data_IF_517505909029
#
_entry.id   IF_517505909029
#
_cell.length_a   1.000
_cell.length_b   1.000
_cell.length_c   1.000
_cell.angle_alpha   90.00
_cell.angle_beta   90.00
_cell.angle_gamma   90.00
#
_symmetry.space_group_name_H-M   'P 1'
#
loop_
_entity.id
_entity.type
_entity.pdbx_description
1 polymer ?
#
# COMPACT_ATOMS: atom_id res chain seq x y z
N UNK A 1 16.21 30.15 -6.51
CA UNK A 1 16.13 29.90 -5.43
C UNK A 1 16.05 28.61 -5.06
N UNK A 2 17.02 27.97 -4.24
CA UNK A 2 16.99 26.58 -4.09
C UNK A 2 15.96 26.70 -2.92
N UNK A 3 14.95 25.72 -2.91
CA UNK A 3 13.62 25.37 -2.32
C UNK A 3 14.40 24.34 -1.14
N UNK A 4 14.59 24.85 0.48
CA UNK A 4 15.44 23.80 1.19
C UNK A 4 14.20 22.49 1.22
N UNK A 5 14.53 21.32 1.63
CA UNK A 5 13.67 20.38 1.61
C UNK A 5 13.15 20.72 3.08
N UNK A 6 11.93 20.02 3.68
CA UNK A 6 11.51 20.62 5.03
C UNK A 6 11.95 19.50 5.76
N UNK A 7 12.69 18.67 5.45
CA UNK A 7 13.61 17.92 6.91
C UNK A 7 15.12 18.50 6.80
N UNK A 8 15.28 19.40 7.89
CA UNK A 8 16.66 20.05 7.93
C UNK A 8 17.39 19.07 9.25
N UNK A 9 16.57 19.03 10.19
CA UNK A 9 17.87 18.17 11.03
C UNK A 9 17.53 16.82 11.20
N UNK A 10 18.70 15.90 11.64
CA UNK A 10 18.65 14.56 11.86
C UNK A 10 17.34 14.05 11.99
N UNK A 11 16.22 14.39 13.27
CA UNK A 11 15.34 14.15 13.50
C UNK A 11 13.88 14.12 12.58
N UNK A 12 13.95 15.23 12.15
CA UNK A 12 12.82 15.72 10.83
C UNK A 12 13.16 14.48 10.12
N UNK A 13 14.55 14.22 9.60
CA UNK A 13 14.91 13.26 8.09
C UNK A 13 14.18 12.20 8.96
N UNK A 14 14.96 11.77 9.64
CA UNK A 14 14.15 10.10 10.28
C UNK A 14 12.53 9.93 10.53
N UNK A 15 11.90 11.26 10.83
CA UNK A 15 10.31 11.11 11.33
C UNK A 15 9.75 10.60 9.90
N UNK A 16 10.26 12.46 8.93
CA UNK A 16 9.94 11.71 7.58
C UNK A 16 10.04 10.41 6.64
N UNK A 17 11.44 9.87 6.94
CA UNK A 17 11.38 8.05 6.67
C UNK A 17 10.75 7.53 7.40
N UNK A 18 9.58 7.10 8.26
CA UNK A 18 9.21 7.05 8.84
C UNK A 18 7.66 6.80 8.55
N UNK A 19 7.47 8.39 8.66
CA UNK A 19 5.67 8.88 8.31
C UNK A 19 6.17 8.24 6.87
N UNK A 20 6.94 8.32 5.38
CA UNK A 20 6.84 7.83 4.07
C UNK A 20 7.47 6.32 4.48
N UNK A 21 7.72 5.59 5.46
CA UNK A 21 8.51 4.00 5.45
C UNK A 21 9.51 3.92 4.79
N UNK A 22 10.54 4.63 4.22
CA UNK A 22 11.70 4.55 3.66
C UNK A 22 12.40 3.74 4.24
N UNK A 23 11.99 3.32 5.84
CA UNK A 23 13.30 2.19 6.20
C UNK A 23 12.68 0.91 6.13
N UNK A 24 11.46 0.49 5.14
CA UNK A 24 10.95 -0.60 5.06
C UNK A 24 11.30 -1.24 2.94
N UNK A 25 11.54 -0.14 2.33
CA UNK A 25 11.90 0.31 1.23
C UNK A 25 13.48 -0.32 0.94
N UNK A 26 14.13 -0.82 -0.03
CA UNK A 26 15.52 -1.36 -0.50
C UNK A 26 15.83 0.50 -0.75
N UNK A 27 17.24 0.44 0.02
CA UNK A 27 17.98 1.86 -0.14
C UNK A 27 18.32 1.82 -1.73
N UNK A 28 18.73 0.61 -2.61
CA UNK A 28 19.07 1.50 -4.03
C UNK A 28 17.79 1.36 -4.53
N UNK A 29 16.48 1.28 -4.39
CA UNK A 29 15.39 1.52 -5.21
C UNK A 29 14.68 3.18 -4.85
N UNK A 30 15.11 3.65 -3.15
CA UNK A 30 15.13 5.06 -3.11
C UNK A 30 16.24 6.08 -4.17
N UNK A 31 16.99 5.71 -3.86
CA UNK A 31 17.95 6.18 -4.62
C UNK A 31 17.62 6.35 -6.21
N UNK A 32 17.40 5.21 -6.94
CA UNK A 32 16.62 5.36 -8.19
C UNK A 32 15.50 5.98 -8.63
N UNK A 33 14.90 5.79 -7.40
CA UNK A 33 13.29 6.20 -7.19
C UNK A 33 12.84 7.24 -8.19
N UNK A 34 11.51 7.32 -9.40
CA UNK A 34 11.27 8.30 -9.82
C UNK A 34 10.32 9.30 -9.43
N UNK A 35 10.01 9.31 -8.03
CA UNK A 35 9.82 10.30 -6.76
C UNK A 35 10.86 11.39 -6.69
N UNK A 36 11.16 12.73 -6.94
CA UNK A 36 12.08 13.40 -6.61
C UNK A 36 12.43 13.10 -5.19
N UNK A 37 11.06 13.70 -4.70
CA UNK A 37 11.22 13.75 -2.61
C UNK A 37 11.55 12.27 -2.42
N UNK A 38 11.74 11.15 -2.58
CA UNK A 38 12.62 9.52 -2.08
C UNK A 38 13.73 10.31 -2.48
N UNK A 39 14.19 10.38 -3.81
CA UNK A 39 15.87 10.71 -4.55
C UNK A 39 16.47 11.56 -3.27
N UNK A 40 15.66 12.85 -3.33
CA UNK A 40 16.30 13.96 -2.29
C UNK A 40 16.40 13.91 -0.60
N UNK A 41 15.38 12.76 -0.49
CA UNK A 41 15.39 12.44 1.04
C UNK A 41 16.60 11.50 0.95
N UNK A 42 16.83 10.45 0.58
CA UNK A 42 18.09 9.41 0.23
C UNK A 42 19.95 10.30 0.08
N UNK A 43 19.56 11.06 -0.71
CA UNK A 43 20.88 11.56 -1.25
C UNK A 43 20.84 12.19 0.07
N UNK A 44 20.58 13.04 0.52
CA UNK A 44 20.86 13.93 1.70
C UNK A 44 20.67 12.61 3.29
N UNK A 45 20.41 11.98 3.12
CA UNK A 45 20.42 10.96 4.25
C UNK A 45 21.96 10.48 3.72
N UNK A 46 22.16 9.83 2.94
CA UNK A 46 23.85 9.50 2.51
C UNK A 46 24.78 10.65 2.41
N UNK A 47 25.13 12.00 2.43
CA UNK A 47 25.42 12.90 2.69
C UNK A 47 25.74 13.59 3.78
N UNK A 48 25.18 13.48 4.51
CA UNK A 48 24.56 13.81 6.10
C UNK A 48 24.75 12.65 7.11
N UNK A 49 25.71 11.05 6.47
CA UNK A 49 25.73 9.92 6.99
C UNK A 49 24.54 9.73 8.05
N UNK A 50 23.43 9.99 7.66
CA UNK A 50 21.63 9.65 8.83
C UNK A 50 21.73 8.09 8.72
N UNK A 51 21.67 7.93 7.00
CA UNK A 51 21.35 6.73 7.11
C UNK A 51 21.59 5.60 7.42
N UNK A 52 22.57 5.72 8.07
CA UNK A 52 23.20 4.50 9.29
C UNK A 52 22.42 4.39 10.24
N UNK A 53 21.83 5.41 10.59
CA UNK A 53 20.90 5.16 11.84
C UNK A 53 19.09 4.73 11.53
N UNK A 54 18.83 5.21 10.79
CA UNK A 54 17.76 4.81 9.98
C UNK A 54 17.54 2.80 10.31
N UNK A 55 16.93 1.99 10.78
CA UNK A 55 17.45 0.82 10.90
C UNK A 55 16.44 0.29 9.70
N UNK A 56 17.09 0.31 8.33
CA UNK A 56 16.65 -0.07 7.20
C UNK A 56 16.10 -2.21 7.42
N UNK A 57 14.86 -2.12 7.37
CA UNK A 57 14.45 -3.57 6.89
C UNK A 57 15.28 -4.30 5.94
N UNK A 58 16.16 -5.07 5.67
CA UNK A 58 16.98 -5.42 4.84
C UNK A 58 16.76 -6.67 4.76
N UNK A 59 15.37 -7.49 5.36
CA UNK A 59 14.90 -9.03 5.00
C UNK A 59 13.97 -8.97 4.22
N UNK A 60 15.23 -10.58 3.64
CA UNK A 60 14.19 -10.72 1.74
C UNK A 60 12.86 -11.72 2.30
N UNK A 61 11.86 -11.38 1.66
CA UNK A 61 10.29 -11.61 2.07
C UNK A 61 10.50 -13.01 0.91
N UNK A 62 11.17 -13.60 0.38
CA UNK A 62 11.25 -15.05 -0.72
C UNK A 62 11.04 -16.29 0.01
N UNK A 63 10.50 -16.22 1.18
CA UNK A 63 10.29 -17.46 2.14
C UNK A 63 8.71 -17.20 2.43
N UNK A 64 8.05 -18.67 2.14
CA UNK A 64 6.86 -18.68 2.63
C UNK A 64 6.45 -18.18 4.12
N UNK A 65 7.14 -18.41 5.07
CA UNK A 65 7.63 -18.24 6.43
C UNK A 65 7.57 -16.57 6.83
N UNK A 66 8.72 -16.35 5.62
CA UNK A 66 8.71 -14.21 5.96
C UNK A 66 6.91 -13.60 4.91
N UNK A 67 6.43 -14.42 4.36
CA UNK A 67 5.38 -13.66 4.15
C UNK A 67 4.37 -13.90 4.82
N UNK A 68 4.39 -15.35 5.86
CA UNK A 68 3.30 -15.85 6.50
C UNK A 68 3.39 -14.45 7.69
N UNK A 69 4.55 -14.27 8.34
CA UNK A 69 5.20 -13.43 9.67
C UNK A 69 5.12 -11.74 8.98
N UNK A 70 5.05 -11.53 7.49
CA UNK A 70 5.07 -10.43 7.63
C UNK A 70 3.46 -10.03 7.39
N UNK A 71 2.54 -10.57 7.18
CA UNK A 71 0.88 -10.51 7.17
C UNK A 71 0.58 -10.74 8.32
N UNK A 72 1.13 -12.04 9.30
CA UNK A 72 0.89 -11.86 10.56
C UNK A 72 1.12 -10.39 11.50
N UNK A 73 2.05 -9.76 11.26
CA UNK A 73 2.51 -8.70 12.40
C UNK A 73 2.77 -7.37 11.78
N UNK A 74 3.23 -7.14 10.12
CA UNK A 74 3.06 -5.91 10.15
C UNK A 74 1.91 -4.99 9.23
N UNK A 75 1.35 -3.89 10.04
CA UNK A 75 -0.14 -3.41 10.04
C UNK A 75 -0.32 -3.38 8.49
N UNK A 76 0.77 -2.49 7.89
CA UNK A 76 0.22 -2.57 6.24
C UNK A 76 -0.02 -4.11 5.24
N UNK A 77 0.65 -5.00 5.32
CA UNK A 77 0.60 -6.61 5.54
C UNK A 77 -1.53 -6.79 5.66
N UNK A 78 -1.34 -5.94 6.47
CA UNK A 78 -2.73 -6.92 7.61
C UNK A 78 -3.94 -5.91 6.56
N UNK A 79 -3.43 -4.47 6.81
CA UNK A 79 -4.53 -3.27 5.79
C UNK A 79 -4.57 -4.08 4.18
N UNK A 80 -2.81 -4.55 3.70
CA UNK A 80 -3.51 -4.77 2.66
C UNK A 80 -4.50 -6.68 2.25
N UNK A 81 -4.75 -7.40 3.39
CA UNK A 81 -5.37 -8.58 3.69
C UNK A 81 -6.33 -8.37 3.82
N UNK A 82 -6.92 -6.67 4.52
CA UNK A 82 -8.39 -6.75 4.48
C UNK A 82 -9.18 -5.96 3.52
N UNK A 83 -8.22 -5.08 2.82
CA UNK A 83 -8.70 -4.68 1.66
C UNK A 83 -9.03 -5.40 0.67
N UNK A 84 -8.27 -6.92 0.00
CA UNK A 84 -8.64 -7.37 -0.97
C UNK A 84 -9.47 -8.83 -0.70
N UNK A 85 -9.54 -9.06 0.80
CA UNK A 85 -10.53 -10.13 1.51
C UNK A 85 -10.27 -11.10 0.64
N UNK A 86 -9.25 -12.17 0.64
CA UNK A 86 -8.52 -12.99 -0.10
C UNK A 86 -8.60 -13.26 -1.54
N UNK A 87 -8.77 -12.17 -1.92
CA UNK A 87 -7.94 -12.07 -3.37
C UNK A 87 -6.30 -12.07 -3.37
N UNK A 88 -5.81 -13.23 -4.16
CA UNK A 88 -4.87 -13.30 -4.05
C UNK A 88 -3.68 -12.53 -5.26
N UNK A 89 -4.38 -12.01 -5.99
CA UNK A 89 -3.69 -11.56 -7.42
C UNK A 89 -3.93 -9.73 -6.90
N UNK A 90 -4.65 -9.37 -6.54
CA UNK A 90 -4.74 -7.93 -5.99
C UNK A 90 -3.73 -7.76 -4.70
N UNK A 91 -3.96 -8.87 -3.88
CA UNK A 91 -2.92 -9.15 -2.79
C UNK A 91 -1.51 -8.50 -3.21
N UNK A 92 -1.15 -9.78 -4.57
CA UNK A 92 0.10 -9.61 -4.28
C UNK A 92 0.81 -8.14 -5.34
N UNK A 93 -0.44 -7.54 -6.08
CA UNK A 93 0.09 -6.24 -6.76
C UNK A 93 0.30 -5.61 -5.26
N UNK A 94 -0.34 -5.75 -4.39
CA UNK A 94 -0.43 -4.26 -3.50
C UNK A 94 1.01 -4.72 -2.57
N UNK A 95 1.21 -5.99 -2.34
CA UNK A 95 2.22 -6.62 -1.74
C UNK A 95 3.87 -6.63 -2.35
N UNK A 96 3.50 -6.28 -3.60
CA UNK A 96 4.97 -6.07 -4.74
C UNK A 96 4.93 -4.01 -5.06
N UNK A 97 4.14 -3.41 -4.49
CA UNK A 97 3.77 -1.84 -4.18
C UNK A 97 4.84 -1.35 -3.16
N UNK A 98 3.73 -1.79 -2.16
CA UNK A 98 3.79 -1.37 -0.67
C UNK A 98 5.57 -1.57 -0.37
N UNK A 99 6.13 -2.94 -0.45
CA UNK A 99 7.30 -3.91 -0.61
C UNK A 99 8.53 -3.95 -1.32
N UNK A 100 8.34 -2.83 -2.74
CA UNK A 100 9.33 -2.64 -3.67
C UNK A 100 10.50 -2.42 -3.31
N UNK A 101 11.42 -4.06 -4.00
CA UNK A 101 12.44 -3.96 -3.59
C UNK A 101 13.05 -4.87 -3.06
N UNK A 102 11.95 -5.62 -1.59
CA UNK A 102 11.91 -6.64 -0.97
C UNK A 102 11.32 -8.04 -1.41
N UNK A 103 10.04 -8.27 -2.31
CA UNK A 103 9.26 -8.97 -2.90
C UNK A 103 8.74 -8.21 -4.63
N UNK A 104 8.77 -9.25 -5.31
CA UNK A 104 8.08 -8.76 -6.83
C UNK A 104 6.70 -9.32 -6.96
N UNK A 105 5.96 -9.07 -7.70
CA UNK A 105 4.81 -9.63 -7.57
C UNK A 105 4.41 -10.80 -8.21
N UNK A 106 5.64 -11.16 -8.93
CA UNK A 106 5.94 -12.79 -9.44
C UNK A 106 6.53 -13.39 -8.47
N UNK A 107 7.50 -12.96 -7.50
CA UNK A 107 7.18 -14.30 -6.21
C UNK A 107 6.35 -14.05 -5.19
N UNK A 108 5.28 -12.51 -5.13
CA UNK A 108 4.08 -12.49 -4.28
C UNK A 108 3.11 -13.66 -4.40
N UNK A 109 3.08 -13.36 -6.18
CA UNK A 109 1.94 -14.67 -6.75
C UNK A 109 2.12 -15.73 -6.13
N UNK A 110 3.73 -16.38 -6.25
CA UNK A 110 4.31 -17.45 -6.31
C UNK A 110 4.11 -18.24 -4.57
N UNK A 111 4.26 -16.63 -3.84
CA UNK A 111 3.96 -17.47 -2.62
C UNK A 111 2.76 -17.58 -2.06
N UNK A 112 1.57 -16.64 -2.57
CA UNK A 112 0.71 -16.50 -2.05
C UNK A 112 0.00 -17.98 -2.21
N UNK A 113 0.07 -18.68 -3.40
CA UNK A 113 -0.11 -19.97 -4.27
C UNK A 113 0.12 -21.03 -3.61
N UNK A 114 0.72 -21.03 -2.00
CA UNK A 114 1.24 -22.07 -1.23
C UNK A 114 0.23 -22.46 -0.05
N UNK A 115 0.14 -23.79 0.01
CA UNK A 115 -1.08 -24.19 0.67
C UNK A 115 -1.37 -23.48 2.02
N UNK A 116 0.14 -23.46 2.82
CA UNK A 116 -0.17 -22.90 4.12
C UNK A 116 -0.34 -21.04 3.90
N UNK A 117 0.04 -20.84 2.95
CA UNK A 117 -0.29 -18.87 3.15
C UNK A 117 -1.74 -19.07 2.53
N UNK A 118 -2.67 -19.97 1.47
CA UNK A 118 -3.69 -19.77 0.98
C UNK A 118 -4.36 -20.04 2.45
N UNK A 119 -4.45 -21.27 3.16
CA UNK A 119 -5.31 -21.27 4.18
C UNK A 119 -5.24 -20.32 4.91
N UNK A 120 -4.08 -19.45 5.52
CA UNK A 120 -4.08 -18.50 6.27
C UNK A 120 -4.98 -17.30 5.71
N UNK A 121 -5.05 -17.04 4.45
CA UNK A 121 -5.59 -15.94 3.69
C UNK A 121 -7.16 -15.89 3.71
N UNK A 122 -7.64 -17.54 3.64
CA UNK A 122 -8.80 -17.67 3.06
C UNK A 122 -9.40 -17.32 1.82
N UNK A 123 -10.73 -18.24 1.72
CA UNK A 123 -11.56 -17.50 0.49
C UNK A 123 -11.80 -16.60 0.26
N UNK A 124 -12.11 -15.92 -0.98
CA UNK A 124 -12.58 -14.50 -1.14
C UNK A 124 -14.10 -14.46 -0.24
N UNK A 125 -14.18 -12.90 0.42
CA UNK A 125 -15.12 -12.37 1.37
C UNK A 125 -15.30 -11.09 0.61
N UNK A 126 -16.21 -10.95 -0.04
CA UNK A 126 -16.90 -9.50 -0.07
C UNK A 126 -16.95 -8.65 1.05
N UNK A 127 -16.67 -7.31 1.17
CA UNK A 127 -16.28 -6.66 2.64
C UNK A 127 -18.05 -6.53 3.07
N UNK A 128 -17.72 -6.04 4.74
CA UNK A 128 -19.27 -6.33 5.12
C UNK A 128 -19.59 -5.06 4.96
N UNK A 129 -19.05 -3.77 4.61
CA UNK A 129 -19.39 -2.47 4.43
C UNK A 129 -18.31 -1.71 3.63
N UNK A 130 -18.67 -0.58 2.97
CA UNK A 130 -18.07 0.03 1.67
C UNK A 130 -16.89 1.35 3.07
N UNK A 131 -17.27 1.76 4.20
CA UNK A 131 -16.26 2.23 5.11
C UNK A 131 -15.15 1.03 5.44
N UNK A 132 -15.42 0.43 5.68
CA UNK A 132 -14.41 -0.29 5.91
C UNK A 132 -12.56 -0.24 5.05
N UNK A 133 -13.66 -0.22 3.94
CA UNK A 133 -12.44 -0.64 2.16
C UNK A 133 -11.83 0.48 2.50
N UNK A 134 -12.83 1.85 3.11
CA UNK A 134 -12.49 3.55 2.64
C UNK A 134 -11.45 3.58 4.02
N UNK A 135 -11.09 3.27 5.43
CA UNK A 135 -10.90 3.07 5.92
C UNK A 135 -9.03 2.54 5.75
N UNK A 136 -9.31 1.58 5.19
CA UNK A 136 -7.97 0.35 5.04
C UNK A 136 -7.37 1.30 3.46
N UNK A 137 -8.12 2.35 3.20
CA UNK A 137 -7.80 2.59 1.62
C UNK A 137 -6.84 3.54 1.88
N UNK A 138 -7.36 4.55 3.24
CA UNK A 138 -6.50 5.85 3.28
C UNK A 138 -4.87 5.16 4.11
N UNK A 139 -5.02 4.40 4.86
CA UNK A 139 -3.25 3.64 5.54
C UNK A 139 -2.70 3.46 3.93
N UNK A 140 -3.23 3.02 2.88
CA UNK A 140 -2.55 2.29 2.02
C UNK A 140 -2.19 3.56 0.61
N UNK A 141 -2.97 4.49 0.73
CA UNK A 141 -2.91 5.42 -0.60
C UNK A 141 -1.76 6.09 -0.28
N UNK A 142 -1.21 7.19 0.95
CA UNK A 142 0.06 7.45 1.16
C UNK A 142 1.40 6.82 0.51
N UNK A 143 1.14 5.30 0.10
CA UNK A 143 2.41 4.44 -0.02
C UNK A 143 2.36 3.87 -1.79
N UNK A 144 1.19 4.95 -2.46
CA UNK A 144 1.00 4.35 -3.54
C UNK A 144 1.87 4.84 -4.91
N UNK A 145 2.45 3.87 -5.37
CA UNK A 145 3.59 4.42 -6.61
C UNK A 145 2.68 4.03 -8.36
N UNK A 146 2.51 5.36 -8.66
CA UNK A 146 2.51 5.15 -9.89
C UNK A 146 0.50 4.49 -10.56
N UNK A 147 0.09 4.79 -8.92
CA UNK A 147 -1.77 5.31 -8.75
C UNK A 147 -2.42 3.67 -9.24
N UNK A 148 -1.34 2.77 -8.74
CA UNK A 148 -1.58 1.23 -8.54
C UNK A 148 -2.19 0.86 -7.66
N UNK A 149 -2.34 1.65 -6.25
CA UNK A 149 -3.04 1.33 -5.65
C UNK A 149 -4.22 1.86 -5.24
N UNK A 150 -4.18 2.88 -5.75
CA UNK A 150 -5.72 3.47 -6.08
C UNK A 150 -6.73 2.98 -7.25
N UNK A 151 -6.16 2.86 -8.42
CA UNK A 151 -6.60 1.95 -9.21
C UNK A 151 -7.46 0.55 -8.59
N UNK A 152 -6.54 -0.15 -7.59
CA UNK A 152 -6.71 -1.76 -7.10
C UNK A 152 -8.43 -1.17 -5.70
N UNK A 153 -7.92 -0.25 -5.44
CA UNK A 153 -8.91 0.33 -4.23
C UNK A 153 -10.12 1.07 -4.73
N UNK A 154 -9.87 1.63 -5.96
CA UNK A 154 -11.23 2.28 -6.48
C UNK A 154 -12.07 1.07 -7.55
N UNK A 155 -11.11 -0.18 -7.92
CA UNK A 155 -12.32 -1.53 -8.34
C UNK A 155 -12.60 -2.16 -7.40
N UNK A 156 -12.33 -1.87 -6.17
CA UNK A 156 -12.57 -3.16 -5.14
C UNK A 156 -13.75 -2.11 -4.17
N UNK A 157 -13.71 -0.90 -4.14
CA UNK A 157 -14.57 -0.02 -3.89
C UNK A 157 -16.09 -0.17 -4.88
N UNK A 158 -15.70 -0.40 -6.42
CA UNK A 158 -16.95 -0.25 -6.99
C UNK A 158 -17.68 -1.87 -7.14
N UNK A 159 -16.51 -2.70 -7.00
CA UNK A 159 -17.49 -3.74 -6.57
C UNK A 159 -18.04 -4.40 -5.55
N UNK A 160 -17.95 -3.68 -4.88
CA UNK A 160 -18.50 -3.73 -3.18
C UNK A 160 -20.12 -3.04 -3.38
N UNK A 161 -19.89 -1.97 -3.93
CA UNK A 161 -21.25 -1.16 -4.44
C UNK A 161 -21.91 -1.92 -5.33
N UNK A 162 -21.62 -2.50 -6.34
CA UNK A 162 -22.53 -3.31 -7.34
C UNK A 162 -22.55 -4.39 -6.39
N UNK A 163 -22.20 -4.87 -5.57
CA UNK A 163 -22.81 -6.23 -4.78
C UNK A 163 -23.96 -5.75 -3.72
N UNK A 164 -24.09 -4.53 -3.27
CA UNK A 164 -24.64 -3.74 -2.57
C UNK A 164 -26.02 -3.36 -3.34
N UNK A 165 -25.40 -2.79 -4.27
CA UNK A 165 -27.01 -2.65 -5.42
C UNK A 165 -27.71 -3.88 -5.71
N UNK A 166 -27.29 -4.48 -5.92
CA UNK A 166 -27.33 -5.88 -6.55
C UNK A 166 -27.54 -5.97 -8.13
N UNK A 167 -28.55 -6.37 -8.84
CA UNK A 167 -28.78 -6.66 -10.73
C UNK A 167 -29.29 -5.46 -10.96
N UNK A 168 -30.34 -5.01 -10.15
CA UNK A 168 -31.62 -4.12 -11.18
C UNK A 168 -31.08 -2.87 -9.96
N UNK A 169 -30.26 -2.20 -9.81
CA UNK A 169 -30.53 -0.84 -8.66
C UNK A 169 -31.40 0.27 -10.11
N UNK A 170 -32.33 0.78 -8.68
CA UNK A 170 -32.85 2.24 -9.17
C UNK A 170 -32.35 3.33 -9.51
N UNK A 171 -32.56 4.33 -10.26
CA UNK A 171 -32.17 5.75 -10.61
C UNK A 171 -31.22 6.54 -9.30
N UNK A 172 -32.39 6.43 -8.42
CA UNK A 172 -31.70 7.03 -6.78
C UNK A 172 -30.92 6.37 -6.42
N UNK A 173 -30.68 5.01 -6.56
CA UNK A 173 -29.52 3.95 -6.13
C UNK A 173 -28.47 4.61 -6.84
N UNK A 174 -28.62 4.22 -7.75
CA UNK A 174 -27.13 4.93 -8.77
C UNK A 174 -26.64 6.16 -8.50
N UNK A 175 -27.83 7.40 -8.36
CA UNK A 175 -27.04 8.75 -8.30
C UNK A 175 -26.95 8.64 -7.29
N UNK A 176 -26.99 8.33 -5.94
CA UNK A 176 -26.11 8.30 -4.61
C UNK A 176 -24.74 7.45 -4.80
N UNK A 177 -24.77 6.27 -5.01
CA UNK A 177 -23.62 5.85 -5.66
C UNK A 177 -22.70 6.74 -6.26
N UNK A 178 -23.03 7.28 -6.97
CA UNK A 178 -21.88 8.06 -8.03
C UNK A 178 -21.26 9.18 -7.30
N UNK A 179 -22.29 9.68 -6.72
CA UNK A 179 -22.08 10.61 -5.88
C UNK A 179 -21.18 10.72 -4.37
N UNK A 180 -21.20 9.27 -3.74
CA UNK A 180 -20.82 8.25 -2.96
C UNK A 180 -19.08 8.21 -3.40
N UNK A 181 -18.97 7.63 -4.95
CA UNK A 181 -17.69 7.63 -5.27
C UNK A 181 -17.11 8.69 -5.94
N UNK A 182 -17.70 9.95 -6.33
CA UNK A 182 -16.92 11.26 -6.71
C UNK A 182 -16.94 11.98 -5.36
N UNK A 183 -17.37 11.51 -4.20
CA UNK A 183 -17.09 12.44 -2.95
C UNK A 183 -15.78 11.66 -2.19
N UNK A 184 -15.68 9.90 -2.52
CA UNK A 184 -14.61 9.34 -2.29
C UNK A 184 -12.88 10.14 -2.95
N UNK A 185 -13.41 9.96 -4.58
CA UNK A 185 -12.27 10.50 -4.79
C UNK A 185 -11.88 11.85 -4.69
N UNK A 186 -12.61 12.47 -4.10
CA UNK A 186 -11.45 14.18 -3.34
C UNK A 186 -11.44 13.66 -2.60
N UNK A 187 -11.35 12.75 -1.15
CA UNK A 187 -11.29 12.45 0.07
C UNK A 187 -9.77 11.85 -0.15
N UNK A 188 -10.00 10.78 -1.22
CA UNK A 188 -8.22 9.95 -1.45
C UNK A 188 -7.53 10.92 -2.50
N UNK A 189 -7.59 11.81 -3.04
CA UNK A 189 -7.10 12.93 -4.08
C UNK A 189 -5.69 13.26 -2.96
N UNK A 190 -4.35 12.77 -3.39
CA UNK A 190 -3.04 13.32 -2.61
C UNK A 190 -3.33 15.17 -2.22
N UNK A 191 -3.10 15.56 -1.37
CA UNK A 191 -3.04 17.00 -0.74
C UNK A 191 -2.19 17.96 -1.24
#
# INVERSE_FOLDING_TARGET
MSKRTPWQTEEQWIQHGLDHCYNESNPSSLEKSKNKTERSWYSKGQREKWINKLNFNRKNLISSKGLTNLLETEPRAQAALSLVQGDQVDLADILAVIYEGRITNKQAQKLLRAPSIRDYIGEYQPAENIADLVNTARELIPLDKEGILEDIIKRRIRKQVEYELGTNPTLEQRTEILAYLAQLENELAPS
#
